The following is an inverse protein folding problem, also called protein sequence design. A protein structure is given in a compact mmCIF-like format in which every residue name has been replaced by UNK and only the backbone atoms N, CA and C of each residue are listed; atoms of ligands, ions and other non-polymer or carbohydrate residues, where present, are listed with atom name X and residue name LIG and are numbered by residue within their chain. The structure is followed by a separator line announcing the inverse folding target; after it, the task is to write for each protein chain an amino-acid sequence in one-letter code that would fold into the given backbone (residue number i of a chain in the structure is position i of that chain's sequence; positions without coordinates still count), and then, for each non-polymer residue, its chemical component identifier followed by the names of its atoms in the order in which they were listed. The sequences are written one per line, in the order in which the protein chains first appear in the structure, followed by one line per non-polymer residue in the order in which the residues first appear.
data_IF_068186809142
#
_entry.id   IF_068186809142
#
_cell.length_a   1.000
_cell.length_b   1.000
_cell.length_c   1.000
_cell.angle_alpha   90.00
_cell.angle_beta   90.00
_cell.angle_gamma   90.00
#
_symmetry.space_group_name_H-M   'P 1'
#
loop_
_entity.id
_entity.type
_entity.pdbx_description
1 polymer ?
#
# COMPACT_ATOMS: atom_id res chain seq x y z
N UNK A 1 15.65 7.23 -7.92
CA UNK A 1 14.55 6.23 -7.29
C UNK A 1 13.41 7.10 -6.89
N UNK A 2 12.14 6.38 -7.28
CA UNK A 2 11.05 7.48 -6.50
C UNK A 2 11.08 6.73 -4.69
N UNK A 3 10.77 7.25 -4.03
CA UNK A 3 10.30 7.28 -2.86
C UNK A 3 9.58 6.30 -2.14
N UNK A 4 8.51 5.60 -3.15
CA UNK A 4 7.71 4.47 -3.18
C UNK A 4 8.18 3.01 -3.31
N UNK A 5 8.91 3.19 -4.11
CA UNK A 5 9.69 1.81 -4.73
C UNK A 5 11.01 1.87 -4.62
N UNK A 6 11.91 2.72 -3.74
CA UNK A 6 13.33 2.62 -3.62
C UNK A 6 13.70 1.67 -2.93
N UNK A 7 12.64 1.08 -1.55
CA UNK A 7 13.32 -0.16 -0.54
C UNK A 7 12.72 -1.15 -0.82
N UNK A 8 11.51 -1.52 -2.22
CA UNK A 8 11.11 -2.83 -2.60
C UNK A 8 12.28 -3.92 -2.45
N UNK A 9 12.38 -4.94 -2.07
CA UNK A 9 12.98 -5.92 -1.40
C UNK A 9 13.87 -6.01 -0.46
N UNK A 10 14.08 -4.67 -0.23
CA UNK A 10 14.96 -4.49 0.90
C UNK A 10 14.21 -4.90 2.31
N UNK A 11 12.99 -5.33 2.76
CA UNK A 11 12.93 -5.36 3.97
C UNK A 11 12.20 -3.83 4.72
N UNK A 12 12.70 -2.98 4.25
CA UNK A 12 12.16 -1.84 4.62
C UNK A 12 10.98 -1.49 3.98
N UNK A 13 10.19 -0.29 5.09
CA UNK A 13 8.94 0.07 4.58
C UNK A 13 8.97 1.11 3.63
N UNK A 14 8.41 1.01 2.67
CA UNK A 14 7.81 1.69 1.25
C UNK A 14 7.06 3.27 2.05
N UNK A 15 7.19 4.47 1.55
CA UNK A 15 6.12 5.32 1.81
C UNK A 15 4.70 5.19 1.39
N UNK A 16 3.89 5.72 1.89
CA UNK A 16 2.03 5.34 1.15
C UNK A 16 1.95 6.05 -0.64
N UNK A 17 1.24 5.38 -0.78
CA UNK A 17 0.68 5.73 -2.16
C UNK A 17 -0.16 6.68 -1.94
N UNK A 18 -0.92 6.24 -1.17
CA UNK A 18 -2.43 6.76 -0.58
C UNK A 18 -3.23 6.93 0.97
N UNK A 19 -3.51 7.62 1.53
CA UNK A 19 -3.66 7.37 3.07
C UNK A 19 -4.96 8.54 3.27
N UNK A 20 -5.85 7.57 3.21
CA UNK A 20 -7.38 8.32 2.87
C UNK A 20 -8.05 8.03 4.42
N UNK A 21 -9.12 9.09 5.14
CA UNK A 21 -9.85 8.62 6.36
C UNK A 21 -10.99 8.34 5.65
N UNK A 22 -11.75 7.59 6.42
CA UNK A 22 -13.12 7.15 6.12
C UNK A 22 -14.25 7.93 6.96
N UNK A 23 -14.67 7.92 6.84
CA UNK A 23 -15.77 9.05 7.23
C UNK A 23 -17.20 8.16 6.83
N UNK A 24 -18.19 7.80 7.99
CA UNK A 24 -19.53 7.87 7.33
C UNK A 24 -20.37 8.63 8.28
N UNK A 25 -21.12 9.44 8.17
CA UNK A 25 -22.38 10.28 8.45
C UNK A 25 -21.57 10.81 9.62
N UNK A 26 -20.32 12.04 9.45
CA UNK A 26 -19.71 12.49 10.14
C UNK A 26 -18.64 11.54 11.15
N UNK A 27 -19.37 10.72 11.36
CA UNK A 27 -18.04 9.99 12.09
C UNK A 27 -16.78 8.70 11.66
N UNK A 28 -15.45 9.29 12.08
CA UNK A 28 -14.45 8.29 11.18
C UNK A 28 -14.53 6.80 12.11
N UNK A 29 -14.52 6.29 11.09
CA UNK A 29 -14.56 4.71 10.80
C UNK A 29 -13.18 4.26 10.68
N UNK A 30 -12.48 4.55 10.35
CA UNK A 30 -11.10 4.00 10.40
C UNK A 30 -10.74 4.57 8.87
N UNK A 31 -9.20 3.90 8.31
CA UNK A 31 -8.61 4.95 7.45
C UNK A 31 -8.66 3.76 5.73
N UNK A 32 -8.00 3.89 4.53
CA UNK A 32 -7.40 3.47 3.86
C UNK A 32 -5.94 3.57 3.43
N UNK A 33 -5.22 2.81 3.79
CA UNK A 33 -3.99 3.13 2.91
C UNK A 33 -3.27 2.11 2.13
N UNK A 34 -2.73 2.84 1.29
CA UNK A 34 -1.97 1.44 0.09
C UNK A 34 -0.36 1.82 -0.36
N UNK A 35 0.40 0.77 -0.41
CA UNK A 35 1.47 1.13 -0.59
C UNK A 35 2.07 0.10 -1.35
N UNK A 36 3.30 0.24 -1.80
CA UNK A 36 3.79 -0.35 -2.76
C UNK A 36 4.84 -2.00 -1.98
N UNK A 37 4.51 -2.95 -2.44
CA UNK A 37 5.06 -4.06 -1.56
C UNK A 37 5.34 -5.44 -1.99
N UNK A 38 5.76 -6.68 -1.43
CA UNK A 38 5.71 -7.79 -2.23
C UNK A 38 4.93 -8.54 -1.59
N UNK A 39 4.53 -9.88 -2.13
CA UNK A 39 3.45 -10.26 -1.25
C UNK A 39 4.36 -11.73 -1.57
N UNK A 40 3.94 -12.79 -0.66
CA UNK A 40 4.62 -14.14 -0.60
C UNK A 40 5.41 -15.10 -1.64
N UNK A 41 5.56 -14.27 -3.04
CA UNK A 41 5.85 -15.11 -3.67
C UNK A 41 7.00 -14.17 -4.31
N UNK A 42 7.00 -13.01 -3.76
CA UNK A 42 8.21 -11.81 -3.90
C UNK A 42 7.91 -11.02 -5.32
N UNK A 43 6.55 -10.93 -5.36
CA UNK A 43 6.25 -10.16 -6.75
C UNK A 43 5.65 -9.03 -6.30
N UNK A 44 6.08 -8.19 -6.67
CA UNK A 44 5.53 -6.82 -6.61
C UNK A 44 4.42 -6.21 -6.62
N UNK A 45 3.64 -5.61 -5.79
CA UNK A 45 2.14 -5.74 -5.48
C UNK A 45 1.65 -4.31 -5.39
N UNK A 46 0.68 -3.84 -5.29
CA UNK A 46 -0.02 -2.44 -4.78
C UNK A 46 -0.82 -2.61 -3.23
N UNK A 47 -0.46 -2.71 -2.34
CA UNK A 47 -1.17 -3.58 -1.26
C UNK A 47 -2.25 -2.57 -0.54
N UNK A 48 -3.39 -2.96 -0.66
CA UNK A 48 -4.44 -1.94 -0.28
C UNK A 48 -4.95 -2.27 1.16
N UNK A 49 -5.01 -1.71 2.20
CA UNK A 49 -5.09 -1.96 3.72
C UNK A 49 -6.59 -1.40 4.27
N UNK A 50 -7.90 -1.73 4.47
CA UNK A 50 -8.77 -1.25 5.65
C UNK A 50 -8.25 -1.31 6.74
N UNK A 51 -8.16 -0.07 7.10
CA UNK A 51 -8.01 0.01 9.04
C UNK A 51 -9.08 0.43 9.71
N UNK A 52 -9.42 -0.11 10.86
CA UNK A 52 -10.53 0.08 11.66
C UNK A 52 -10.23 1.49 13.17
N UNK A 53 -10.39 2.48 13.49
CA UNK A 53 -10.38 3.32 14.33
C UNK A 53 -9.59 2.96 15.42
N UNK A 54 -9.19 2.04 15.43
CA UNK A 54 -8.30 1.21 16.35
C UNK A 54 -7.05 0.60 16.18
N UNK A 55 -6.45 1.06 14.77
CA UNK A 55 -5.56 0.08 14.15
C UNK A 55 -5.75 -1.27 13.77
N UNK A 56 -6.67 -1.52 13.65
CA UNK A 56 -7.32 -2.97 13.28
C UNK A 56 -7.05 -3.63 12.15
N UNK A 57 -6.26 -3.90 11.20
CA UNK A 57 -6.94 -4.65 9.82
C UNK A 57 -8.28 -5.02 9.88
N UNK A 58 -9.02 -4.39 8.83
CA UNK A 58 -10.21 -5.11 8.64
C UNK A 58 -10.25 -5.76 7.30
N UNK A 59 -9.73 -5.26 5.90
CA UNK A 59 -9.33 -6.43 4.90
C UNK A 59 -8.07 -6.02 4.02
N UNK A 60 -7.53 -6.49 3.21
CA UNK A 60 -6.57 -5.94 2.39
C UNK A 60 -6.97 -6.68 0.82
N UNK A 61 -6.33 -6.04 -0.08
CA UNK A 61 -6.27 -6.65 -1.35
C UNK A 61 -4.52 -6.34 -1.49
N UNK A 62 -4.14 -6.89 -2.66
CA UNK A 62 -3.17 -6.87 -3.41
C UNK A 62 -3.10 -7.38 -4.92
N UNK A 63 -2.79 -6.45 -5.83
CA UNK A 63 -3.22 -6.25 -6.97
C UNK A 63 -1.02 -6.66 -7.38
N UNK A 64 -0.54 -7.95 -8.29
CA UNK A 64 0.67 -7.93 -9.12
C UNK A 64 0.92 -6.68 -9.88
N UNK A 65 2.26 -5.69 -9.95
CA UNK A 65 2.69 -4.92 -10.92
C UNK A 65 3.67 -5.33 -11.13
N UNK A 66 4.15 -5.24 -12.54
CA UNK A 66 5.25 -4.87 -13.21
C UNK A 66 6.20 -3.75 -13.30
N UNK A 67 5.72 -2.64 -13.29
CA UNK A 67 6.25 -1.73 -12.91
C UNK A 67 5.82 -0.55 -11.91
N UNK A 68 6.72 0.85 -11.65
CA UNK A 68 6.29 1.64 -10.11
C UNK A 68 5.12 2.22 -10.93
N UNK A 69 3.91 2.58 -11.23
CA UNK A 69 2.95 3.34 -10.85
C UNK A 69 3.03 4.78 -11.10
N UNK A 70 4.09 5.49 -10.04
CA UNK A 70 4.52 6.43 -9.60
C UNK A 70 5.89 6.87 -10.89
N UNK A 71 7.15 6.47 -10.79
CA UNK A 71 8.00 6.70 -11.41
C UNK A 71 7.96 6.01 -12.90
N UNK A 72 7.88 4.92 -12.71
CA UNK A 72 7.99 4.10 -14.44
C UNK A 72 8.72 3.16 -14.25
N UNK A 73 9.04 2.94 -13.36
CA UNK A 73 10.50 1.83 -13.36
C UNK A 73 9.79 0.24 -13.20
N UNK A 74 11.15 -0.48 -14.04
CA UNK A 74 10.43 -2.14 -13.78
C UNK A 74 10.95 -2.46 -12.54
N UNK A 75 9.85 -3.02 -12.08
CA UNK A 75 9.74 -3.91 -11.12
C UNK A 75 10.15 -5.31 -11.12
N UNK A 76 10.23 -5.78 -12.15
CA UNK A 76 10.85 -7.29 -12.44
C UNK A 76 12.23 -7.63 -12.60
#
# INVERSE_FOLDING_TARGET
MCKYCKNLFTGNSSENLVHSDVVVNDVYVGSTVSFIGENSDDEPVISTVLMGNHGESITSDEIVIGWCPVCGRSLN
#
